data_IF_114442265841
#
_entry.id   IF_114442265841
#
_cell.length_a   1.000
_cell.length_b   1.000
_cell.length_c   1.000
_cell.angle_alpha   90.00
_cell.angle_beta   90.00
_cell.angle_gamma   90.00
#
_symmetry.space_group_name_H-M   'P 1'
#
loop_
_entity.id
_entity.type
_entity.pdbx_description
1 polymer ?
#
# COMPACT_ATOMS: atom_id res chain seq x y z
N UNK A 1 -14.81 9.47 -23.87
CA UNK A 1 -14.63 7.75 -23.18
C UNK A 1 -14.62 8.63 -21.11
N UNK A 2 -16.05 8.60 -20.70
CA UNK A 2 -15.29 8.99 -19.22
C UNK A 2 -14.98 7.95 -18.37
N UNK A 3 -13.64 8.26 -17.63
CA UNK A 3 -13.07 7.25 -16.81
C UNK A 3 -13.83 7.93 -15.67
N UNK A 4 -14.65 7.97 -14.72
CA UNK A 4 -14.98 7.60 -13.49
C UNK A 4 -14.09 7.83 -12.60
N UNK A 5 -13.15 8.58 -11.91
CA UNK A 5 -11.95 8.87 -11.63
C UNK A 5 -13.08 8.75 -10.00
N UNK A 6 -12.73 7.56 -9.56
CA UNK A 6 -13.58 6.88 -8.38
C UNK A 6 -12.67 7.65 -7.07
N UNK A 7 -13.03 8.79 -6.73
CA UNK A 7 -12.18 10.05 -6.09
C UNK A 7 -12.50 9.65 -4.50
N UNK A 8 -12.74 8.36 -4.33
CA UNK A 8 -12.65 7.63 -3.05
C UNK A 8 -11.08 7.19 -2.90
N UNK A 9 -10.39 7.94 -2.13
CA UNK A 9 -8.67 7.57 -1.64
C UNK A 9 -8.76 6.16 -1.46
N UNK A 10 -8.26 5.15 -2.45
CA UNK A 10 -7.91 3.81 -2.31
C UNK A 10 -6.78 3.53 -1.10
N UNK A 11 -7.50 2.69 -0.08
CA UNK A 11 -6.40 2.34 1.17
C UNK A 11 -4.87 2.04 0.48
N UNK A 12 -5.23 1.06 -0.88
CA UNK A 12 -3.83 0.62 -1.64
C UNK A 12 -2.77 1.93 -1.97
N UNK A 13 -3.67 2.98 -2.41
CA UNK A 13 -3.01 4.29 -2.82
C UNK A 13 -1.97 4.91 -1.30
N UNK A 14 -2.36 5.05 -0.02
CA UNK A 14 -2.20 5.72 0.63
C UNK A 14 -1.18 4.88 1.21
N UNK A 15 -1.04 3.68 1.41
CA UNK A 15 -0.06 3.07 1.92
C UNK A 15 0.89 2.67 0.99
N UNK A 16 1.03 3.14 -0.50
CA UNK A 16 1.96 3.37 -1.29
C UNK A 16 2.38 4.05 -1.23
N UNK A 17 1.76 5.41 -1.01
CA UNK A 17 2.71 6.87 -0.42
C UNK A 17 3.82 6.84 0.67
N UNK A 18 2.84 5.66 1.82
CA UNK A 18 3.75 5.96 3.26
C UNK A 18 4.85 5.18 2.90
N UNK A 19 5.03 4.00 2.12
CA UNK A 19 6.04 2.77 2.00
C UNK A 19 6.70 3.91 0.77
N UNK A 20 6.69 4.35 0.13
CA UNK A 20 7.15 5.25 -0.54
C UNK A 20 8.20 6.59 -0.09
N UNK A 21 7.85 7.16 0.70
CA UNK A 21 8.57 7.64 1.47
C UNK A 21 9.39 7.30 2.76
N UNK A 22 9.75 5.46 2.63
CA UNK A 22 10.80 4.87 3.03
C UNK A 22 10.57 3.60 2.61
N UNK A 23 11.43 3.33 1.31
CA UNK A 23 11.39 1.94 0.79
C UNK A 23 11.81 0.87 1.41
N UNK A 24 13.20 1.21 1.77
CA UNK A 24 14.34 0.89 2.57
C UNK A 24 13.97 -0.06 4.36
N UNK A 25 12.78 0.51 4.50
CA UNK A 25 12.15 0.46 6.33
C UNK A 25 11.66 -1.38 5.56
N UNK A 26 11.58 -1.51 7.01
CA UNK A 26 11.35 -3.18 7.31
C UNK A 26 9.29 -2.77 7.21
N UNK A 27 8.93 -2.80 6.76
CA UNK A 27 7.55 -2.71 7.21
C UNK A 27 7.18 -3.63 7.56
N UNK A 28 5.89 -3.31 8.46
CA UNK A 28 5.48 -4.51 8.87
C UNK A 28 3.44 -3.90 8.88
N UNK A 29 2.79 -5.19 8.64
CA UNK A 29 1.37 -5.37 8.65
C UNK A 29 0.78 -4.37 9.68
N UNK A 30 1.26 -5.07 11.36
CA UNK A 30 0.80 -4.12 12.26
C UNK A 30 0.40 -2.41 12.16
N UNK A 31 1.78 -2.47 11.47
CA UNK A 31 2.63 -0.82 11.52
C UNK A 31 1.80 -0.24 11.41
N UNK A 32 1.37 -0.61 9.63
CA UNK A 32 1.01 0.36 8.40
C UNK A 32 -0.71 0.37 9.02
N UNK A 33 -0.87 -0.93 9.65
CA UNK A 33 -2.34 -1.06 10.03
C UNK A 33 -2.79 -0.10 11.13
N UNK A 34 -2.28 0.11 12.36
CA UNK A 34 -2.13 1.26 13.09
C UNK A 34 -2.00 2.23 12.70
N UNK A 35 -1.30 2.99 11.65
CA UNK A 35 -1.50 4.39 10.84
C UNK A 35 -3.02 4.43 10.41
N UNK A 36 -3.71 3.57 10.06
CA UNK A 36 -4.99 3.78 9.33
C UNK A 36 -6.01 3.52 10.44
N UNK A 37 -5.79 3.10 11.70
CA UNK A 37 -6.19 2.84 13.33
C UNK A 37 -7.58 1.53 12.94
N UNK A 38 -6.95 1.39 12.31
CA UNK A 38 -7.34 -0.22 11.40
C UNK A 38 -6.64 -1.70 12.87
N UNK A 39 -7.46 -2.65 12.35
CA UNK A 39 -6.23 -4.17 12.38
C UNK A 39 -6.07 -4.68 11.32
N UNK A 40 -5.12 -5.25 11.46
CA UNK A 40 -4.49 -5.98 10.06
C UNK A 40 -5.25 -6.85 9.09
N UNK A 41 -6.35 -7.37 10.16
CA UNK A 41 -7.41 -8.16 9.11
C UNK A 41 -8.16 -7.41 8.80
N UNK A 42 -8.45 -5.99 9.12
CA UNK A 42 -9.58 -5.08 8.72
C UNK A 42 -8.33 -4.29 7.10
N UNK A 43 -7.60 -3.68 7.28
CA UNK A 43 -6.80 -3.58 6.13
C UNK A 43 -6.79 -4.34 4.98
N UNK A 44 -6.31 -5.79 5.45
CA UNK A 44 -6.25 -6.66 4.66
C UNK A 44 -7.55 -7.12 3.47
N UNK A 45 -8.70 -6.95 4.46
CA UNK A 45 -10.19 -7.35 3.82
C UNK A 45 -10.36 -5.99 2.82
N UNK A 46 -9.59 -4.57 3.15
CA UNK A 46 -10.03 -3.60 2.61
C UNK A 46 -9.17 -3.58 0.87
N UNK A 47 -7.65 -4.04 1.33
CA UNK A 47 -6.77 -4.14 0.37
C UNK A 47 -7.54 -5.44 -0.62
N UNK A 48 -8.06 -6.35 -0.50
CA UNK A 48 -8.56 -7.64 -1.19
C UNK A 48 -9.61 -7.34 -1.94
N UNK A 49 -10.62 -6.28 -1.31
CA UNK A 49 -11.98 -5.66 -1.98
C UNK A 49 -11.30 -5.01 -2.67
N UNK A 50 -9.88 -4.21 -2.83
CA UNK A 50 -9.57 -3.32 -4.48
C UNK A 50 -8.59 -4.18 -5.17
N UNK A 51 -8.79 -5.43 -4.77
CA UNK A 51 -7.43 -6.70 -5.70
C UNK A 51 -5.94 -6.97 -5.34
N UNK A 52 -6.07 -5.84 -4.19
CA UNK A 52 -4.20 -6.08 -3.95
C UNK A 52 -4.04 -6.91 -2.32
N UNK A 53 -2.64 -7.03 -2.29
CA UNK A 53 -1.84 -7.62 -1.33
C UNK A 53 -1.25 -6.72 -0.53
N UNK A 54 -0.75 -6.01 0.51
CA UNK A 54 -0.27 -5.46 1.10
C UNK A 54 1.53 -6.03 1.23
N UNK A 55 1.60 -7.62 0.99
CA UNK A 55 2.97 -7.98 0.81
C UNK A 55 3.50 -7.69 -0.78
N UNK A 56 3.03 -7.42 -1.35
CA UNK A 56 2.94 -7.36 -2.87
C UNK A 56 3.31 -6.19 -3.41
N UNK A 57 2.43 -5.14 -2.80
CA UNK A 57 2.25 -3.76 -2.85
C UNK A 57 3.82 -3.42 -2.44
N UNK A 58 4.44 -4.22 -1.14
CA UNK A 58 5.62 -3.84 -0.37
C UNK A 58 6.73 -4.41 -1.62
N UNK A 59 6.45 -5.53 -1.75
CA UNK A 59 7.81 -5.67 -2.90
C UNK A 59 7.51 -5.09 -3.72
N UNK A 60 6.63 -4.85 -4.24
CA UNK A 60 6.55 -4.09 -5.88
C UNK A 60 7.07 -2.54 -5.63
N UNK A 61 7.04 -1.77 -4.92
CA UNK A 61 7.49 -0.70 -4.43
C UNK A 61 9.21 -0.83 -4.43
N UNK A 62 9.26 -2.40 -3.26
CA UNK A 62 10.85 -1.97 -2.82
C UNK A 62 11.52 -2.72 -4.32
N UNK A 63 11.46 -3.38 -5.02
CA UNK A 63 11.80 -3.76 -6.20
C UNK A 63 11.96 -2.75 -7.22
N UNK A 64 10.95 -1.68 -7.23
CA UNK A 64 10.75 -0.63 -8.46
C UNK A 64 11.97 0.78 -7.73
N UNK A 65 12.16 0.88 -6.10
CA UNK A 65 13.17 1.26 -5.37
C UNK A 65 14.38 0.93 -5.66
N UNK A 66 15.13 -0.23 -5.92
CA UNK A 66 16.27 -0.89 -6.15
C UNK A 66 16.34 -0.99 -7.56
N UNK A 67 15.36 -0.55 -8.90
CA UNK A 67 15.58 -0.37 -9.92
C UNK A 67 15.97 1.46 -10.29
N UNK A 68 15.75 2.44 -8.94
CA UNK A 68 16.21 3.19 -9.42
C UNK A 68 17.44 3.97 -8.90
N UNK A 69 17.83 2.93 -8.28
CA UNK A 69 19.24 3.03 -7.87
C UNK A 69 20.69 2.43 -8.26
N UNK A 70 20.23 1.76 -9.61
CA UNK A 70 21.28 1.72 -10.86
C UNK A 70 21.69 2.47 -11.96
#
# INVERSE_FOLDING_TARGET
>A
MYFPLNNNPKISLKIREIINLQPDKKWQSAEIAKQFAMSESTLRRHLALEGYNLSKIILDIRMNFGLILL
#
